data_IF_057724714707
#
_entry.id   IF_057724714707
#
_cell.length_a   1.000
_cell.length_b   1.000
_cell.length_c   1.000
_cell.angle_alpha   90.00
_cell.angle_beta   90.00
_cell.angle_gamma   90.00
#
_symmetry.space_group_name_H-M   'P 1'
#
loop_
_entity.id
_entity.type
_entity.pdbx_description
1 polymer ?
#
# COMPACT_ATOMS: atom_id res chain seq x y z
N UNK A 1 20.50 39.92 34.02
CA UNK A 1 19.11 39.03 34.07
C UNK A 1 18.81 38.81 32.59
N UNK A 2 19.28 37.42 32.81
CA UNK A 2 19.08 36.74 31.23
C UNK A 2 17.29 35.78 31.42
N UNK A 3 16.59 36.21 30.54
CA UNK A 3 15.17 35.12 30.52
C UNK A 3 15.80 34.35 29.54
N UNK A 4 15.84 33.05 30.84
CA UNK A 4 15.60 31.27 30.20
C UNK A 4 14.41 30.70 29.63
N UNK A 5 14.33 30.92 27.95
CA UNK A 5 13.64 30.66 27.78
C UNK A 5 13.31 29.05 27.63
N UNK A 6 12.51 28.07 28.53
CA UNK A 6 12.78 27.28 28.59
C UNK A 6 12.61 25.85 27.73
N UNK A 7 13.35 25.28 26.88
CA UNK A 7 13.21 24.48 25.43
C UNK A 7 12.31 23.29 26.57
N UNK A 8 11.37 23.23 25.49
CA UNK A 8 10.34 21.78 25.86
C UNK A 8 10.91 21.33 24.79
N UNK A 9 11.91 19.91 24.87
CA UNK A 9 12.07 18.81 24.93
C UNK A 9 11.46 18.15 23.84
N UNK A 10 11.98 18.17 22.96
CA UNK A 10 12.26 16.64 22.12
C UNK A 10 10.87 15.75 22.34
N UNK A 11 9.94 15.42 22.97
CA UNK A 11 8.55 14.68 23.37
C UNK A 11 7.22 14.50 22.30
N UNK A 12 7.26 15.65 22.13
CA UNK A 12 5.67 15.73 20.69
C UNK A 12 6.19 15.09 19.61
N UNK A 13 7.16 14.63 18.94
CA UNK A 13 7.11 14.07 17.64
C UNK A 13 6.43 12.52 18.03
N UNK A 14 6.33 11.69 18.85
CA UNK A 14 6.46 10.40 18.73
C UNK A 14 5.05 9.35 18.97
N UNK A 15 3.85 10.57 18.69
CA UNK A 15 2.26 9.81 19.13
C UNK A 15 1.57 10.33 18.24
N UNK A 16 1.56 10.72 16.63
CA UNK A 16 0.80 10.37 15.48
C UNK A 16 1.48 9.36 15.49
N UNK A 17 0.63 8.07 15.91
CA UNK A 17 0.82 6.97 16.09
C UNK A 17 -0.80 7.08 15.05
N UNK A 18 -0.57 7.30 13.24
CA UNK A 18 -1.68 7.27 12.61
C UNK A 18 -2.44 6.25 13.48
N UNK A 19 -3.87 6.70 14.03
CA UNK A 19 -5.19 6.24 14.09
C UNK A 19 -5.66 6.03 12.62
N UNK A 20 -5.24 6.77 11.58
CA UNK A 20 -5.67 6.21 10.27
C UNK A 20 -5.27 4.86 9.58
N UNK A 21 -4.07 4.48 10.74
CA UNK A 21 -3.65 3.06 10.31
C UNK A 21 -3.80 2.02 11.05
N UNK A 22 -5.13 2.73 12.52
CA UNK A 22 -5.60 1.06 12.91
C UNK A 22 -6.74 0.62 12.13
N UNK A 23 -6.30 -0.73 11.29
CA UNK A 23 -7.27 -1.30 10.84
C UNK A 23 -8.83 -1.29 11.07
N UNK A 24 -9.43 -0.80 10.56
CA UNK A 24 -11.28 -1.03 10.49
C UNK A 24 -11.39 -2.22 9.24
N UNK A 25 -11.71 -3.11 9.78
CA UNK A 25 -11.69 -4.49 8.59
C UNK A 25 -12.40 -4.07 7.29
N UNK A 26 -13.13 -3.12 7.06
CA UNK A 26 -14.46 -2.85 6.56
C UNK A 26 -14.18 -1.75 5.55
N UNK A 27 -12.89 -0.87 5.35
CA UNK A 27 -13.01 0.32 4.86
C UNK A 27 -12.08 0.06 3.40
N UNK A 28 -12.73 -0.69 2.22
CA UNK A 28 -12.69 -0.60 1.11
C UNK A 28 -12.02 0.60 -0.04
N UNK A 29 -10.55 1.03 0.69
CA UNK A 29 -10.10 1.99 -0.37
C UNK A 29 -10.14 1.92 -1.76
N UNK A 30 -10.31 0.93 -2.22
CA UNK A 30 -9.82 0.67 -3.50
C UNK A 30 -11.25 1.08 -4.20
N UNK A 31 -12.19 0.99 -3.84
CA UNK A 31 -13.64 1.34 -4.09
C UNK A 31 -13.79 2.73 -4.45
N UNK A 32 -13.11 3.50 -3.26
CA UNK A 32 -13.33 5.01 -2.89
C UNK A 32 -11.95 5.76 -3.66
N UNK A 33 -10.84 4.94 -4.02
CA UNK A 33 -9.29 5.43 -4.52
C UNK A 33 -9.70 6.14 -6.29
N UNK A 34 -10.67 6.94 -6.58
CA UNK A 34 -10.89 7.31 -7.43
C UNK A 34 -11.27 8.66 -7.88
N UNK A 35 -10.77 9.35 -8.88
CA UNK A 35 -11.06 11.08 -8.89
C UNK A 35 -12.82 11.34 -8.55
N UNK A 36 -13.30 10.76 -8.73
CA UNK A 36 -14.87 11.21 -8.60
C UNK A 36 -14.99 11.38 -6.88
N UNK A 37 -14.51 10.28 -6.13
CA UNK A 37 -14.77 10.00 -5.10
C UNK A 37 -13.42 11.28 -3.96
N UNK A 38 -12.51 11.83 -4.62
CA UNK A 38 -11.55 12.61 -4.07
C UNK A 38 -12.19 14.14 -4.25
N UNK A 39 -12.80 14.50 -5.52
CA UNK A 39 -13.54 15.25 -6.09
C UNK A 39 -14.46 15.81 -5.12
N UNK A 40 -15.15 15.25 -4.57
CA UNK A 40 -16.17 15.09 -3.60
C UNK A 40 -15.18 15.53 -2.25
N UNK A 41 -14.36 14.65 -1.83
CA UNK A 41 -13.41 15.44 -0.08
C UNK A 41 -12.95 16.60 -0.42
N UNK A 42 -12.40 17.06 -1.45
CA UNK A 42 -12.06 18.15 -1.90
C UNK A 42 -13.17 19.04 -1.45
N UNK A 43 -13.86 18.77 -2.45
CA UNK A 43 -15.21 19.70 -2.42
C UNK A 43 -16.16 19.99 -1.31
N UNK A 44 -16.22 18.68 0.16
CA UNK A 44 -16.46 19.18 1.55
C UNK A 44 -15.59 20.20 2.16
N UNK A 45 -14.40 20.00 2.06
CA UNK A 45 -13.44 20.61 2.85
C UNK A 45 -13.39 22.22 2.59
N UNK A 46 -13.96 22.98 1.47
CA UNK A 46 -13.88 24.04 0.95
C UNK A 46 -15.47 24.71 0.93
N UNK A 47 -15.44 25.77 1.76
CA UNK A 47 -17.28 26.69 1.20
C UNK A 47 -17.52 26.85 -0.11
N UNK A 48 -17.99 26.02 -0.69
CA UNK A 48 -18.96 26.41 -2.12
C UNK A 48 -19.45 27.28 -2.11
N UNK A 49 -19.31 28.29 -3.10
CA UNK A 49 -20.07 29.68 -3.62
C UNK A 49 -21.18 29.37 -4.35
N UNK A 50 -21.25 28.05 -5.19
CA UNK A 50 -23.10 27.67 -6.08
C UNK A 50 -23.35 26.67 -5.55
N UNK A 51 -24.35 26.56 -5.32
CA UNK A 51 -25.27 25.15 -5.07
C UNK A 51 -24.87 24.28 -6.47
N UNK A 52 -24.59 22.85 -6.55
CA UNK A 52 -24.41 22.10 -7.80
C UNK A 52 -25.60 21.67 -8.14
N UNK A 53 -25.57 20.70 -9.41
CA UNK A 53 -26.88 20.05 -9.77
C UNK A 53 -27.03 18.84 -9.58
N UNK A 54 -27.85 17.97 -9.74
CA UNK A 54 -28.70 16.93 -9.26
C UNK A 54 -27.70 16.09 -9.19
N UNK A 55 -27.11 15.40 -7.83
CA UNK A 55 -26.19 14.22 -7.43
C UNK A 55 -26.55 12.83 -8.07
N UNK A 56 -25.73 11.92 -8.79
CA UNK A 56 -26.23 11.09 -9.21
C UNK A 56 -26.07 9.96 -7.76
N UNK A 57 -26.23 8.94 -7.66
CA UNK A 57 -26.93 7.62 -6.19
C UNK A 57 -25.39 7.98 -6.29
N UNK A 58 -24.28 7.40 -6.26
CA UNK A 58 -23.02 7.28 -6.40
C UNK A 58 -22.34 8.54 -5.43
N UNK A 59 -22.69 9.68 -5.90
CA UNK A 59 -22.56 10.71 -5.72
C UNK A 59 -23.11 11.30 -4.39
N UNK A 60 -24.18 10.50 -3.47
CA UNK A 60 -24.50 10.48 -2.33
C UNK A 60 -24.28 10.14 -1.67
N UNK A 61 -23.89 8.77 -1.77
CA UNK A 61 -22.76 7.58 -0.72
C UNK A 61 -21.46 8.28 -0.66
N UNK A 62 -20.94 8.63 -1.97
CA UNK A 62 -19.67 9.17 -1.43
C UNK A 62 -20.00 10.23 -0.65
N UNK A 63 -20.77 11.24 -0.12
CA UNK A 63 -21.10 12.59 0.46
C UNK A 63 -21.08 11.70 2.02
N UNK A 64 -22.30 11.07 2.07
CA UNK A 64 -22.96 10.58 3.23
C UNK A 64 -21.47 10.28 4.23
N UNK A 65 -20.75 9.02 3.33
CA UNK A 65 -19.32 8.29 3.73
C UNK A 65 -18.41 9.53 4.48
N UNK A 66 -18.43 10.49 3.59
CA UNK A 66 -17.32 11.49 3.71
C UNK A 66 -17.97 12.55 4.94
N UNK A 67 -19.66 13.20 5.07
CA UNK A 67 -19.85 13.93 5.87
C UNK A 67 -20.28 12.84 7.48
N UNK A 68 -19.75 11.26 7.73
CA UNK A 68 -19.81 10.82 8.53
C UNK A 68 -18.22 11.30 9.39
N UNK A 69 -17.51 11.76 8.80
CA UNK A 69 -15.81 11.88 9.35
C UNK A 69 -15.39 13.08 9.31
N UNK A 70 -16.00 13.67 8.79
CA UNK A 70 -15.58 15.22 8.08
C UNK A 70 -15.43 15.97 9.51
N UNK A 71 -15.88 16.65 10.06
CA UNK A 71 -16.06 16.99 11.59
C UNK A 71 -14.80 16.83 12.08
N UNK A 72 -14.79 14.92 12.26
CA UNK A 72 -14.31 14.61 12.89
C UNK A 72 -12.34 14.74 12.51
N UNK A 73 -12.16 15.17 11.05
CA UNK A 73 -11.11 15.55 10.49
C UNK A 73 -11.27 17.11 10.70
N UNK A 74 -11.61 17.26 10.80
CA UNK A 74 -11.83 19.51 10.87
C UNK A 74 -11.26 19.55 12.28
N UNK A 75 -11.89 18.76 13.10
CA UNK A 75 -11.00 19.05 14.67
C UNK A 75 -9.91 18.38 14.77
N UNK A 76 -9.43 17.30 14.91
CA UNK A 76 -8.10 16.69 14.33
C UNK A 76 -7.25 17.35 13.81
N UNK A 77 -7.60 18.09 12.79
CA UNK A 77 -6.19 18.66 12.05
C UNK A 77 -5.95 20.36 12.25
N UNK A 78 -7.30 20.94 13.09
CA UNK A 78 -7.30 21.96 13.15
C UNK A 78 -7.54 22.91 11.63
N UNK A 79 -8.43 21.95 10.97
CA UNK A 79 -8.34 22.48 9.94
C UNK A 79 -9.84 23.67 9.92
N UNK A 80 -9.60 24.91 9.03
CA UNK A 80 -10.84 25.53 9.17
C UNK A 80 -10.96 25.54 7.47
N UNK A 81 -12.08 25.29 6.58
CA UNK A 81 -12.62 25.35 5.06
C UNK A 81 -12.62 26.93 5.09
N UNK A 82 -11.68 26.74 3.80
CA UNK A 82 -11.46 28.27 2.92
C UNK A 82 -12.15 28.43 1.87
N UNK A 83 -12.91 29.35 1.48
CA UNK A 83 -13.49 29.77 -0.18
C UNK A 83 -13.14 29.81 -0.47
N UNK A 84 -13.24 29.01 -1.68
CA UNK A 84 -12.58 29.16 -2.83
C UNK A 84 -13.78 28.86 -4.54
N UNK A 85 -13.31 30.45 -4.77
CA UNK A 85 -13.88 30.33 -6.22
C UNK A 85 -13.28 29.30 -7.30
N UNK A 86 -14.34 29.16 -8.23
CA UNK A 86 -14.15 28.00 -9.04
C UNK A 86 -13.81 26.30 -8.36
N UNK A 87 -13.97 26.46 -7.11
CA UNK A 87 -13.77 24.66 -5.92
C UNK A 87 -13.61 23.60 -7.22
N UNK A 88 -15.18 23.85 -7.77
CA UNK A 88 -15.13 22.58 -8.51
C UNK A 88 -14.47 21.87 -9.62
N UNK A 89 -13.74 23.09 -10.25
CA UNK A 89 -12.83 23.05 -11.60
C UNK A 89 -11.46 22.93 -10.93
N UNK A 90 -10.51 23.37 -10.07
CA UNK A 90 -9.48 23.07 -8.94
C UNK A 90 -9.60 21.68 -8.31
N UNK A 91 -10.74 21.25 -7.74
CA UNK A 91 -10.91 19.86 -7.59
C UNK A 91 -11.14 18.82 -8.66
N UNK A 92 -11.14 18.87 -9.83
CA UNK A 92 -11.32 17.67 -10.76
C UNK A 92 -9.96 18.37 -11.52
N UNK A 93 -9.16 19.20 -11.65
CA UNK A 93 -7.68 19.30 -12.29
C UNK A 93 -7.16 18.47 -10.90
N UNK A 94 -6.75 18.89 -9.81
CA UNK A 94 -5.85 18.40 -8.86
C UNK A 94 -6.02 17.04 -8.19
N UNK A 95 -7.49 16.60 -8.19
CA UNK A 95 -7.82 15.31 -7.65
C UNK A 95 -7.48 14.51 -8.97
N UNK A 96 -7.28 14.54 -10.46
CA UNK A 96 -7.45 14.10 -11.67
C UNK A 96 -5.39 13.77 -11.43
N UNK A 97 -4.94 14.64 -11.22
CA UNK A 97 -3.25 14.70 -10.63
C UNK A 97 -2.72 13.22 -9.81
N UNK A 98 -4.15 14.21 -8.68
CA UNK A 98 -3.86 12.65 -7.39
C UNK A 98 -3.77 11.55 -7.93
N UNK A 99 -5.37 10.70 -8.57
CA UNK A 99 -5.40 9.95 -8.86
C UNK A 99 -4.74 9.27 -10.31
N UNK A 100 -3.74 10.38 -11.05
CA UNK A 100 -3.11 9.22 -11.85
C UNK A 100 -1.90 9.19 -10.85
N UNK A 101 -1.17 10.70 -10.01
CA UNK A 101 0.13 10.11 -9.60
C UNK A 101 -0.24 8.59 -8.65
N UNK A 102 -1.63 8.44 -7.70
CA UNK A 102 -1.64 7.17 -7.33
C UNK A 102 -1.12 6.16 -7.80
N UNK A 103 -1.95 6.07 -9.37
CA UNK A 103 -2.02 4.78 -9.92
C UNK A 103 -0.67 4.59 -10.90
N UNK A 104 -0.07 5.82 -11.23
CA UNK A 104 1.58 5.71 -12.02
C UNK A 104 2.43 4.87 -10.69
N UNK A 105 1.98 5.68 -9.18
CA UNK A 105 2.84 4.59 -8.21
C UNK A 105 2.85 3.63 -7.64
N UNK A 106 1.79 3.08 -7.97
CA UNK A 106 0.99 1.98 -7.52
C UNK A 106 1.82 0.81 -8.43
N UNK A 107 1.63 1.04 -9.77
CA UNK A 107 1.62 0.26 -11.06
C UNK A 107 3.62 0.49 -11.41
N UNK A 108 4.51 1.35 -11.34
CA UNK A 108 5.86 1.54 -11.28
C UNK A 108 6.13 1.29 -9.94
N UNK A 109 5.67 0.44 -8.79
CA UNK A 109 6.56 0.36 -7.10
C UNK A 109 6.09 -0.92 -7.01
N UNK A 110 5.02 -1.43 -7.83
CA UNK A 110 3.99 -3.06 -7.12
C UNK A 110 4.62 -3.94 -7.25
N UNK A 111 5.75 -3.96 -8.19
CA UNK A 111 6.46 -5.33 -8.10
C UNK A 111 7.56 -5.26 -7.61
N UNK A 112 8.27 -4.09 -7.22
CA UNK A 112 9.05 -3.80 -6.19
C UNK A 112 8.72 -4.10 -4.69
N UNK A 113 7.29 -3.70 -4.17
CA UNK A 113 7.16 -4.09 -3.35
C UNK A 113 6.72 -5.56 -3.01
N UNK A 114 5.96 -6.27 -4.03
CA UNK A 114 5.56 -7.58 -3.74
C UNK A 114 6.96 -8.62 -3.72
N UNK A 115 7.63 -7.96 -4.60
CA UNK A 115 9.00 -8.93 -4.15
C UNK A 115 10.06 -8.66 -2.78
N UNK A 116 9.54 -7.44 -2.51
CA UNK A 116 9.80 -7.46 -0.59
C UNK A 116 9.00 -8.06 -0.02
N UNK A 117 7.87 -8.19 -0.19
CA UNK A 117 6.69 -8.84 0.60
C UNK A 117 6.88 -10.78 0.93
N UNK A 118 6.92 -10.88 -0.36
CA UNK A 118 7.22 -12.58 -1.00
C UNK A 118 8.63 -12.77 0.03
N UNK A 119 10.09 -11.88 -0.43
CA UNK A 119 10.95 -12.10 0.14
C UNK A 119 11.19 -12.10 2.39
N UNK A 120 10.20 -11.17 2.70
CA UNK A 120 10.34 -11.39 4.54
C UNK A 120 8.89 -12.58 4.36
N UNK A 121 8.18 -12.82 3.73
CA UNK A 121 7.20 -14.08 4.07
C UNK A 121 8.24 -15.44 3.74
N UNK A 122 9.08 -15.66 3.30
CA UNK A 122 10.06 -16.39 3.10
C UNK A 122 10.76 -16.51 3.91
N UNK A 123 10.84 -15.68 4.31
CA UNK A 123 12.29 -15.59 5.33
C UNK A 123 13.49 -15.56 4.69
N UNK A 124 13.49 -15.26 3.67
CA UNK A 124 14.89 -15.39 2.40
C UNK A 124 16.06 -15.15 3.03
N UNK A 125 16.28 -13.76 3.57
CA UNK A 125 17.50 -13.75 4.61
C UNK A 125 17.94 -14.16 5.44
N UNK A 126 17.45 -14.56 6.18
CA UNK A 126 17.29 -15.00 7.83
C UNK A 126 17.76 -16.72 7.51
N UNK A 127 17.41 -16.90 6.57
CA UNK A 127 17.15 -18.92 6.34
C UNK A 127 18.83 -18.68 5.36
N UNK A 128 18.46 -17.64 4.69
CA UNK A 128 20.59 -17.52 4.39
C UNK A 128 21.53 -17.68 4.89
N UNK A 129 21.48 -16.54 5.88
CA UNK A 129 22.19 -16.85 6.89
C UNK A 129 22.86 -18.06 7.71
N UNK A 130 21.55 -18.00 8.49
CA UNK A 130 21.69 -19.34 9.28
C UNK A 130 22.23 -20.60 8.28
N UNK A 131 21.96 -21.08 7.34
CA UNK A 131 22.60 -21.82 6.16
C UNK A 131 24.20 -21.49 6.09
N UNK A 132 24.19 -20.20 5.78
CA UNK A 132 25.65 -20.00 5.34
C UNK A 132 26.56 -19.83 7.03
N UNK A 133 26.13 -19.84 8.33
CA UNK A 133 26.65 -20.12 9.21
C UNK A 133 26.98 -21.30 9.74
N UNK A 134 26.12 -22.67 9.37
CA UNK A 134 25.98 -23.71 9.02
C UNK A 134 27.47 -24.36 8.15
N UNK A 135 27.06 -23.91 7.01
CA UNK A 135 28.06 -24.14 5.86
C UNK A 135 29.64 -23.91 6.20
N UNK A 136 30.00 -22.78 6.93
CA UNK A 136 31.16 -22.44 7.23
C UNK A 136 31.64 -23.33 8.61
N UNK A 137 30.62 -23.49 9.62
CA UNK A 137 31.47 -24.49 10.49
C UNK A 137 31.63 -25.73 9.99
N UNK A 138 31.03 -26.41 8.75
CA UNK A 138 31.27 -27.80 8.22
C UNK A 138 32.58 -26.87 7.37
N UNK A 139 33.47 -26.17 7.45
CA UNK A 139 34.38 -25.79 6.70
C UNK A 139 33.98 -26.14 4.75
N UNK A 140 33.14 -25.60 4.27
CA UNK A 140 32.70 -25.97 2.75
C UNK A 140 33.54 -24.25 2.52
N UNK A 141 34.20 -24.40 1.40
CA UNK A 141 34.62 -23.59 0.77
C UNK A 141 33.42 -22.33 0.21
N UNK A 142 33.78 -20.45 -0.60
CA UNK A 142 33.02 -20.25 0.08
C UNK A 142 32.12 -20.16 -1.24
N UNK A 143 32.59 -20.91 -2.12
CA UNK A 143 31.87 -21.22 -4.04
C UNK A 143 30.99 -22.21 -3.54
N UNK A 144 31.49 -23.50 -2.94
CA UNK A 144 29.92 -24.04 -2.29
C UNK A 144 29.02 -23.48 -1.73
N UNK A 145 29.51 -22.57 -0.62
CA UNK A 145 28.52 -22.38 0.45
C UNK A 145 27.63 -21.63 -0.37
N UNK A 146 27.89 -20.71 -1.62
CA UNK A 146 27.43 -19.74 -2.49
C UNK A 146 26.40 -20.86 -3.49
N UNK A 147 26.89 -21.59 -3.87
CA UNK A 147 25.93 -22.68 -5.05
C UNK A 147 25.10 -23.25 -3.90
N UNK A 148 25.28 -24.15 -3.07
CA UNK A 148 24.25 -24.57 -2.01
C UNK A 148 23.62 -23.52 -1.44
N UNK A 149 23.49 -22.08 -1.21
CA UNK A 149 22.10 -21.25 -0.35
C UNK A 149 21.57 -21.10 -2.35
N UNK A 150 22.06 -20.93 -3.11
CA UNK A 150 21.35 -20.80 -4.23
C UNK A 150 20.30 -21.51 -4.48
N UNK A 151 20.78 -23.06 -4.73
CA UNK A 151 19.81 -23.86 -4.96
C UNK A 151 19.02 -24.68 -3.86
N UNK A 152 19.36 -23.93 -2.50
CA UNK A 152 17.89 -24.51 -1.43
C UNK A 152 17.22 -23.57 -1.06
N UNK A 153 17.53 -22.26 -1.72
CA UNK A 153 16.96 -20.85 -0.99
C UNK A 153 16.93 -20.02 -1.99
N UNK A 154 17.51 -19.70 -2.82
CA UNK A 154 17.51 -18.62 -3.54
C UNK A 154 16.53 -19.01 -4.99
N UNK A 155 16.96 -19.77 -5.25
CA UNK A 155 16.28 -20.52 -6.43
C UNK A 155 15.00 -20.93 -6.30
N UNK A 156 14.43 -21.66 -5.40
CA UNK A 156 13.26 -21.97 -4.85
C UNK A 156 12.27 -20.75 -4.90
N UNK A 157 12.98 -19.69 -3.96
CA UNK A 157 11.92 -18.31 -3.48
C UNK A 157 11.62 -17.63 -5.27
N UNK A 158 12.82 -17.64 -6.01
CA UNK A 158 12.44 -17.38 -7.28
C UNK A 158 12.02 -17.91 -8.30
N UNK A 159 11.39 -18.94 -8.21
CA UNK A 159 10.26 -19.90 -9.03
C UNK A 159 9.22 -19.59 -7.99
N UNK A 160 8.99 -19.67 -6.75
CA UNK A 160 7.89 -18.73 -5.83
C UNK A 160 7.20 -17.37 -5.98
N UNK A 161 7.95 -16.86 -6.44
CA UNK A 161 8.19 -15.36 -7.40
C UNK A 161 7.58 -15.37 -8.59
N UNK A 162 7.83 -16.74 -9.20
CA UNK A 162 7.52 -16.11 -11.28
C UNK A 162 6.36 -17.12 -10.89
N UNK A 163 6.06 -18.18 -10.18
CA UNK A 163 4.79 -18.62 -10.20
C UNK A 163 3.71 -17.85 -9.28
N UNK A 164 3.58 -16.89 -8.24
CA UNK A 164 3.00 -16.18 -8.42
C UNK A 164 2.93 -15.30 -8.99
N UNK A 165 3.47 -14.76 -9.54
CA UNK A 165 3.77 -13.99 -11.02
C UNK A 165 2.91 -14.13 -12.38
N UNK A 166 3.00 -15.70 -12.49
CA UNK A 166 2.11 -16.49 -13.44
C UNK A 166 0.85 -16.50 -13.18
N UNK A 167 0.13 -16.01 -12.22
CA UNK A 167 -1.28 -16.60 -11.71
C UNK A 167 -1.32 -17.80 -11.09
N UNK A 168 -0.66 -18.47 -10.64
CA UNK A 168 -0.67 -20.42 -10.49
C UNK A 168 -0.38 -20.34 -8.94
N UNK A 169 -1.34 -19.95 -8.14
CA UNK A 169 -1.78 -20.41 -6.90
C UNK A 169 -1.75 -21.45 -6.90
N UNK A 170 -1.93 -22.46 -7.55
CA UNK A 170 -2.66 -23.90 -7.46
C UNK A 170 -1.44 -25.00 -7.28
N UNK A 171 0.13 -24.36 -7.42
CA UNK A 171 0.90 -25.56 -7.69
C UNK A 171 2.37 -24.52 -7.02
N UNK A 172 2.03 -24.03 -6.21
CA UNK A 172 2.97 -23.25 -5.54
C UNK A 172 4.08 -24.28 -4.45
N UNK A 173 5.30 -24.15 -4.79
CA UNK A 173 6.45 -24.69 -3.84
C UNK A 173 6.13 -24.58 -2.33
N UNK A 174 5.09 -25.45 -1.52
CA UNK A 174 4.60 -25.26 -0.20
C UNK A 174 6.15 -25.76 -0.01
N UNK A 175 6.88 -26.43 -0.14
CA UNK A 175 8.36 -26.39 0.45
C UNK A 175 8.82 -25.23 1.45
N UNK A 176 8.54 -23.81 0.91
CA UNK A 176 8.89 -22.89 1.57
C UNK A 176 7.68 -21.92 2.18
N UNK A 177 6.81 -21.82 2.05
CA UNK A 177 6.03 -21.16 2.43
C UNK A 177 5.07 -22.41 3.57
N UNK A 178 4.63 -22.26 4.70
CA UNK A 178 4.07 -22.49 5.81
C UNK A 178 3.02 -21.83 5.30
N UNK A 179 1.41 -23.36 6.07
CA UNK A 179 -0.02 -23.04 5.63
C UNK A 179 -0.16 -21.86 5.62
N UNK A 180 -0.04 -20.89 7.14
CA UNK A 180 -0.82 -19.58 7.17
C UNK A 180 -0.05 -18.40 6.11
N UNK A 181 1.22 -18.90 5.80
CA UNK A 181 1.57 -17.85 5.31
C UNK A 181 0.94 -17.70 3.55
N UNK A 182 -0.11 -18.70 3.07
CA UNK A 182 -0.73 -18.62 1.72
C UNK A 182 -1.51 -17.46 1.73
N UNK A 183 -2.95 -17.24 3.06
CA UNK A 183 -3.47 -16.29 3.63
C UNK A 183 -3.14 -15.27 3.17
N UNK A 184 -2.17 -15.18 3.22
CA UNK A 184 -1.10 -13.55 3.67
C UNK A 184 -1.07 -12.73 2.23
N UNK A 185 -0.63 -13.96 1.18
CA UNK A 185 -0.45 -13.66 0.13
C UNK A 185 -1.74 -13.23 -0.59
N UNK A 186 -2.75 -14.14 -0.46
CA UNK A 186 -4.13 -13.85 -0.84
C UNK A 186 -4.44 -12.62 -0.77
N UNK A 187 -4.63 -12.54 0.78
CA UNK A 187 -4.66 -10.68 1.11
C UNK A 187 -4.06 -9.81 0.47
N UNK A 188 -2.53 -10.35 0.33
CA UNK A 188 -2.14 -9.14 -0.76
C UNK A 188 -2.88 -9.02 -2.01
N UNK A 189 -2.94 -10.30 -2.62
CA UNK A 189 -4.36 -9.43 -3.87
C UNK A 189 -5.48 -9.31 -3.95
N UNK A 190 -6.03 -10.16 -2.73
CA UNK A 190 -7.47 -9.12 -2.46
C UNK A 190 -7.10 -7.63 -2.25
N UNK A 191 -5.97 -6.65 -2.10
CA UNK A 191 -6.18 -5.35 -1.66
C UNK A 191 -6.38 -4.61 -3.18
N UNK A 192 -6.06 -5.57 -4.39
CA UNK A 192 -6.14 -4.42 -5.51
C UNK A 192 -7.93 -4.73 -5.92
N UNK A 193 -8.32 -4.10 -6.68
CA UNK A 193 -9.66 -4.41 -7.70
C UNK A 193 -9.33 -5.73 -8.49
N UNK A 194 -10.51 -6.09 -8.44
CA UNK A 194 -10.44 -7.29 -9.31
C UNK A 194 -10.09 -6.75 -11.17
N UNK A 195 -10.63 -5.95 -11.32
CA UNK A 195 -10.29 -5.82 -12.60
C UNK A 195 -8.84 -4.52 -13.00
N UNK A 196 -8.36 -4.62 -11.90
CA UNK A 196 -6.56 -4.16 -11.80
C UNK A 196 -5.96 -4.64 -12.68
N UNK A 197 -5.50 -4.16 -13.87
CA UNK A 197 -4.69 -4.75 -14.86
C UNK A 197 -3.51 -3.63 -14.58
N UNK A 198 -2.53 -4.80 -14.46
CA UNK A 198 -0.45 -4.27 -14.40
C UNK A 198 -0.34 -3.77 -15.52
N UNK A 199 0.21 -2.70 -15.84
CA UNK A 199 0.96 -2.23 -17.62
C UNK A 199 1.88 -2.99 -17.32
N UNK A 200 2.06 -3.29 -18.70
CA UNK A 200 3.44 -4.21 -19.49
C UNK A 200 5.30 -4.10 -19.43
N UNK A 201 5.51 -4.52 -18.51
CA UNK A 201 6.42 -4.42 -18.67
C UNK A 201 7.51 -4.29 -17.08
N UNK A 202 6.60 -4.82 -15.64
CA UNK A 202 7.06 -4.84 -14.95
C UNK A 202 7.12 -6.69 -14.39
N UNK A 203 8.07 -7.01 -13.88
CA UNK A 203 8.54 -8.43 -14.23
C UNK A 203 7.07 -9.70 -13.48
N UNK A 204 5.73 -9.25 -13.14
CA UNK A 204 5.25 -9.69 -12.02
C UNK A 204 3.71 -9.94 -12.54
N UNK A 205 3.48 -10.27 -14.03
CA UNK A 205 2.71 -9.71 -15.09
C UNK A 205 1.32 -10.64 -14.98
N UNK A 206 0.55 -11.83 -14.07
CA UNK A 206 -0.14 -12.54 -14.62
C UNK A 206 -0.66 -13.01 -13.15
N UNK A 207 -0.37 -11.99 -12.11
CA UNK A 207 -1.05 -12.30 -10.70
C UNK A 207 -2.62 -12.35 -10.38
N UNK A 208 -3.38 -12.06 -11.30
CA UNK A 208 -5.10 -11.80 -11.71
C UNK A 208 -5.48 -12.07 -12.83
N UNK A 209 -5.02 -13.22 -13.57
CA UNK A 209 -5.64 -13.62 -14.90
C UNK A 209 -5.79 -15.21 -14.20
N UNK A 210 -7.05 -15.59 -14.42
CA UNK A 210 -7.74 -16.45 -13.90
C UNK A 210 -7.98 -17.03 -12.25
#
# INVERSE_FOLDING_TARGET
MEARIPSKTQETRSNYQYAELTRTETFDIQKFANKDFFVQVFTSLVKQSRKGNPSSEKTKEYRELIHKYHEEYCSLSDYTPIELKNSQQIAIYECTKIEVAYTNAVKLQFGNKFRMFINRLTDQKTKANKRREELKKAKKSDSEIKDIIYAEITQPCTQLKIALAAGNARNLPTSILSEGKMSLIEEFFNTYGADYTFEKGNLYYDVKIH
#
